data_IF_558091066310
#
_entry.id   IF_558091066310
#
_cell.length_a   1.000
_cell.length_b   1.000
_cell.length_c   1.000
_cell.angle_alpha   90.00
_cell.angle_beta   90.00
_cell.angle_gamma   90.00
#
_symmetry.space_group_name_H-M   'P 1'
#
loop_
_entity.id
_entity.type
_entity.pdbx_description
1 polymer ?
#
# COMPACT_ATOMS: atom_id res chain seq x y z
N UNK A 1 -23.16 9.49 -14.94
CA UNK A 1 -22.30 9.18 -13.44
C UNK A 1 -21.74 10.42 -12.98
N UNK A 2 -22.20 10.53 -11.78
CA UNK A 2 -21.50 11.51 -11.41
C UNK A 2 -20.15 11.13 -10.31
N UNK A 3 -18.96 11.71 -10.39
CA UNK A 3 -17.82 11.77 -9.94
C UNK A 3 -17.90 12.32 -8.64
N UNK A 4 -17.29 11.85 -7.35
CA UNK A 4 -17.20 12.24 -5.98
C UNK A 4 -15.57 13.02 -6.04
N UNK A 5 -14.56 12.22 -6.67
CA UNK A 5 -13.57 12.80 -6.26
C UNK A 5 -13.22 14.74 -7.46
N UNK A 6 -12.21 15.69 -6.61
CA UNK A 6 -12.14 17.02 -7.57
C UNK A 6 -11.51 16.39 -9.00
N UNK A 7 -11.59 16.66 -10.35
CA UNK A 7 -10.84 16.36 -11.39
C UNK A 7 -9.45 17.01 -11.09
N UNK A 8 -9.58 17.67 -10.88
CA UNK A 8 -8.23 19.19 -10.95
C UNK A 8 -7.32 18.48 -9.95
N UNK A 9 -7.75 17.91 -8.53
CA UNK A 9 -6.93 16.88 -8.41
C UNK A 9 -6.22 15.80 -8.73
N UNK A 10 -7.36 14.91 -9.34
CA UNK A 10 -6.39 13.42 -10.12
C UNK A 10 -5.78 14.50 -11.24
N UNK A 11 -6.24 15.05 -11.90
CA UNK A 11 -4.87 15.74 -13.08
C UNK A 11 -3.97 16.51 -12.22
N UNK A 12 -3.78 16.78 -10.82
CA UNK A 12 -2.35 17.66 -10.41
C UNK A 12 -1.60 16.18 -10.20
N UNK A 13 -1.83 14.94 -9.52
CA UNK A 13 -1.67 13.81 -8.98
C UNK A 13 -1.10 13.01 -10.29
N UNK A 14 -1.39 12.71 -11.57
CA UNK A 14 -1.37 12.25 -12.71
C UNK A 14 -0.10 13.16 -13.26
N UNK A 15 -0.10 14.02 -13.07
CA UNK A 15 1.10 15.21 -14.04
C UNK A 15 2.06 15.22 -13.05
N UNK A 16 2.45 14.56 -11.82
CA UNK A 16 3.55 15.06 -10.42
C UNK A 16 4.04 13.28 -10.92
N UNK A 17 4.00 12.52 -11.53
CA UNK A 17 4.85 11.27 -11.64
C UNK A 17 5.72 12.15 -13.29
N UNK A 18 7.18 11.11 -13.20
CA UNK A 18 7.67 11.47 -14.24
C UNK A 18 7.15 10.97 -15.33
N UNK A 19 7.01 11.24 -16.64
CA UNK A 19 6.86 10.54 -17.95
C UNK A 19 5.30 10.58 -18.39
N UNK A 20 4.27 11.76 -17.66
CA UNK A 20 2.65 11.82 -17.91
C UNK A 20 2.53 12.49 -19.24
N UNK A 21 2.36 11.89 -20.25
CA UNK A 21 1.61 12.29 -21.78
C UNK A 21 0.74 13.23 -21.67
N UNK A 22 0.27 13.80 -22.65
CA UNK A 22 -1.24 14.41 -23.07
C UNK A 22 -2.17 13.39 -21.81
N UNK A 23 -2.94 14.28 -20.98
CA UNK A 23 -4.03 13.77 -19.98
C UNK A 23 -5.16 14.25 -20.84
N UNK A 24 -6.10 13.51 -21.70
CA UNK A 24 -7.35 14.34 -22.44
C UNK A 24 -8.22 13.83 -21.39
N UNK A 25 -9.55 14.83 -21.31
CA UNK A 25 -10.67 14.48 -20.24
C UNK A 25 -11.29 13.23 -20.09
N UNK A 26 -11.20 12.28 -21.07
CA UNK A 26 -11.96 10.68 -20.87
C UNK A 26 -11.22 10.07 -20.14
N UNK A 27 -9.78 10.24 -20.51
CA UNK A 27 -8.41 9.38 -19.77
C UNK A 27 -8.93 10.41 -18.18
N UNK A 28 -8.69 11.12 -18.08
CA UNK A 28 -8.97 11.87 -17.03
C UNK A 28 -10.41 11.35 -15.63
N UNK A 29 -11.56 11.12 -16.21
CA UNK A 29 -12.97 10.95 -16.06
C UNK A 29 -13.06 9.08 -15.34
N UNK A 30 -12.32 8.39 -16.78
CA UNK A 30 -11.93 7.07 -16.46
C UNK A 30 -10.68 6.90 -14.61
N UNK A 31 -9.99 7.36 -14.90
CA UNK A 31 -9.03 7.54 -13.69
C UNK A 31 -9.77 7.69 -12.57
N UNK A 32 -10.26 8.76 -12.57
CA UNK A 32 -11.15 9.22 -11.33
C UNK A 32 -11.89 8.55 -10.56
N UNK A 33 -12.53 7.54 -11.53
CA UNK A 33 -13.84 6.40 -11.34
C UNK A 33 -13.29 5.08 -11.06
N UNK A 34 -12.15 5.16 -11.38
CA UNK A 34 -11.02 3.78 -11.25
C UNK A 34 -10.44 4.22 -10.06
N UNK A 35 -9.78 5.24 -9.48
CA UNK A 35 -9.35 5.54 -8.36
C UNK A 35 -10.85 5.34 -7.12
N UNK A 36 -11.86 6.07 -7.22
CA UNK A 36 -13.17 5.92 -6.00
C UNK A 36 -13.49 4.48 -6.31
N UNK A 37 -13.75 3.18 -7.49
CA UNK A 37 -13.90 2.10 -7.44
C UNK A 37 -12.40 1.75 -6.59
N UNK A 38 -11.36 1.69 -6.63
CA UNK A 38 -9.98 1.21 -5.72
C UNK A 38 -10.04 1.04 -4.53
N UNK A 39 -10.78 2.77 -4.12
CA UNK A 39 -10.89 2.79 -2.61
C UNK A 39 -12.24 2.28 -2.20
N UNK A 40 -13.40 2.47 -2.43
CA UNK A 40 -14.49 1.08 -2.06
C UNK A 40 -13.66 -0.27 -2.28
N UNK A 41 -13.44 -0.76 -3.04
CA UNK A 41 -13.10 -2.39 -2.80
C UNK A 41 -11.55 -2.47 -1.75
N UNK A 42 -10.49 -1.42 -1.91
CA UNK A 42 -9.58 -1.71 -1.08
C UNK A 42 -10.01 -1.34 0.72
N UNK A 43 -10.63 -0.53 0.90
CA UNK A 43 -11.30 -0.70 1.91
C UNK A 43 -12.15 -1.49 2.81
N UNK A 44 -13.09 -2.61 2.23
CA UNK A 44 -13.77 -3.33 2.11
C UNK A 44 -13.32 -5.08 1.91
N UNK A 45 -12.41 -5.37 0.94
CA UNK A 45 -11.01 -6.05 1.06
C UNK A 45 -10.45 -6.02 2.28
N UNK A 46 -10.22 -4.90 2.61
CA UNK A 46 -8.96 -4.69 4.11
C UNK A 46 -10.38 -5.69 5.19
N UNK A 47 -11.84 -4.68 5.30
CA UNK A 47 -12.06 -5.21 6.36
C UNK A 47 -12.38 -6.65 6.42
N UNK A 48 -12.96 -7.11 4.95
CA UNK A 48 -12.95 -8.46 5.43
C UNK A 48 -12.21 -9.06 5.25
N UNK A 49 -10.69 -9.33 5.08
CA UNK A 49 -9.62 -9.91 5.41
C UNK A 49 -8.93 -9.83 7.06
N UNK A 50 -9.25 -8.65 7.88
CA UNK A 50 -9.66 -8.20 8.87
C UNK A 50 -10.61 -9.42 9.87
N UNK A 51 -11.32 -10.04 9.08
CA UNK A 51 -12.49 -10.83 9.55
C UNK A 51 -13.70 -10.15 10.45
N UNK A 52 -13.53 -8.64 9.56
CA UNK A 52 -15.19 -7.85 10.20
C UNK A 52 -14.95 -7.07 11.48
N UNK A 53 -13.65 -6.51 12.09
CA UNK A 53 -13.55 -5.72 13.08
C UNK A 53 -14.35 -4.67 13.45
N UNK A 54 -14.56 -3.87 14.40
CA UNK A 54 -15.63 -3.02 14.74
C UNK A 54 -15.03 -1.50 13.64
N UNK A 55 -13.80 -1.71 13.35
CA UNK A 55 -13.12 -0.18 13.28
C UNK A 55 -12.19 -0.69 12.01
N UNK A 56 -12.13 -0.45 11.13
CA UNK A 56 -10.70 -0.38 10.75
C UNK A 56 -9.57 0.43 10.65
N UNK A 57 -8.20 -0.66 11.06
CA UNK A 57 -6.94 0.43 11.45
C UNK A 57 -6.20 0.17 10.43
N UNK A 58 -5.09 1.24 10.67
CA UNK A 58 -4.18 0.93 9.50
C UNK A 58 -3.42 -0.17 9.44
N UNK A 59 -3.19 -0.83 10.67
CA UNK A 59 -2.85 -2.35 10.66
C UNK A 59 -3.48 -3.37 9.80
N UNK A 60 -4.48 -3.48 9.43
CA UNK A 60 -5.38 -4.21 8.47
C UNK A 60 -5.73 -3.93 7.52
N UNK A 61 -5.01 -2.56 6.99
CA UNK A 61 -4.82 -1.52 5.51
C UNK A 61 -3.05 -2.62 5.19
N UNK A 62 -2.56 -2.34 5.86
CA UNK A 62 -0.78 -2.69 5.98
C UNK A 62 -0.82 -4.50 5.92
N UNK A 63 -1.65 -5.06 6.92
CA UNK A 63 -1.88 -6.68 6.20
C UNK A 63 -2.22 -7.13 5.16
N UNK A 64 -3.07 -6.60 4.24
CA UNK A 64 -3.82 -6.66 3.59
C UNK A 64 -2.43 -6.88 2.19
N UNK A 65 -2.03 -5.33 2.08
CA UNK A 65 -1.21 -4.80 1.08
C UNK A 65 0.17 -5.86 1.63
N UNK A 66 0.21 -6.29 2.28
CA UNK A 66 1.46 -7.40 2.32
C UNK A 66 1.35 -8.55 2.24
N UNK A 67 0.33 -8.98 2.27
CA UNK A 67 -0.43 -10.69 1.53
C UNK A 67 -0.78 -10.49 0.50
N UNK A 68 -1.18 -9.40 -0.86
CA UNK A 68 -1.71 -9.73 -1.41
C UNK A 68 -0.99 -8.77 -2.76
N UNK A 69 0.00 -9.79 -3.88
CA UNK A 69 0.63 -9.17 -4.53
C UNK A 69 0.18 -8.01 -5.79
N UNK A 70 -1.57 -8.02 -5.84
CA UNK A 70 -2.12 -6.77 -6.71
C UNK A 70 -1.51 -5.73 -6.11
N UNK A 71 -1.61 -5.20 -4.52
CA UNK A 71 -1.76 -4.32 -4.21
C UNK A 71 -0.04 -4.45 -3.30
N UNK A 72 0.95 -4.69 -4.09
CA UNK A 72 2.51 -4.58 -3.81
C UNK A 72 2.88 -3.10 -4.28
N UNK A 73 2.01 -2.24 -5.08
CA UNK A 73 2.51 -1.35 -5.44
C UNK A 73 2.43 -0.33 -4.08
N UNK A 74 1.30 -0.51 -3.16
CA UNK A 74 1.12 0.07 -1.93
C UNK A 74 2.37 0.06 -1.05
N UNK A 75 3.35 -0.96 -1.18
CA UNK A 75 3.89 -1.30 0.08
C UNK A 75 5.11 -0.43 0.53
N UNK A 76 5.57 0.32 -0.08
CA UNK A 76 6.12 1.63 -0.05
C UNK A 76 5.20 3.00 0.88
N UNK A 77 4.12 2.95 0.57
CA UNK A 77 3.15 3.78 1.17
C UNK A 77 2.48 3.37 2.25
N UNK A 78 1.94 1.84 2.62
CA UNK A 78 1.64 1.94 3.41
C UNK A 78 2.39 0.23 3.82
N UNK A 79 4.04 0.78 4.62
CA UNK A 79 4.63 -0.03 5.28
C UNK A 79 3.57 -1.05 6.18
N UNK A 80 4.42 -2.11 6.65
CA UNK A 80 4.32 -3.10 7.77
C UNK A 80 4.79 -1.95 9.21
N UNK A 81 4.43 -1.76 10.06
CA UNK A 81 4.63 -1.00 11.58
C UNK A 81 5.22 -2.07 12.21
N UNK A 82 6.67 -2.19 12.72
CA UNK A 82 6.90 -2.80 13.66
C UNK A 82 7.74 -1.75 14.74
N UNK A 83 7.73 -2.19 15.70
CA UNK A 83 8.23 -1.33 17.24
C UNK A 83 9.92 -1.59 17.42
N UNK A 84 10.61 -0.66 17.39
CA UNK A 84 11.95 -0.50 17.72
C UNK A 84 12.28 -1.52 18.65
N UNK A 85 11.82 -2.06 19.76
CA UNK A 85 12.22 -3.68 20.69
C UNK A 85 11.85 -4.79 19.38
N UNK A 86 11.00 -4.92 18.72
CA UNK A 86 10.96 -6.17 17.91
C UNK A 86 12.10 -6.04 16.97
N UNK A 87 11.96 -4.60 16.23
CA UNK A 87 13.34 -4.38 15.07
C UNK A 87 15.05 -4.98 15.77
N UNK A 88 15.07 -4.47 16.79
CA UNK A 88 16.74 -4.57 17.99
C UNK A 88 16.49 -6.43 17.74
N UNK A 89 15.45 -6.78 18.42
CA UNK A 89 15.56 -8.30 18.15
C UNK A 89 16.01 -9.01 16.71
N UNK A 90 15.26 -8.20 15.47
CA UNK A 90 15.54 -9.15 14.49
C UNK A 90 16.92 -8.56 14.18
N UNK A 91 17.81 -7.48 14.23
CA UNK A 91 18.76 -7.21 13.80
C UNK A 91 19.51 -8.11 14.59
N UNK A 92 19.65 -8.52 16.21
CA UNK A 92 20.39 -9.41 17.20
C UNK A 92 20.52 -10.71 16.26
N UNK A 93 19.19 -11.50 16.15
CA UNK A 93 18.99 -12.56 15.61
C UNK A 93 19.58 -12.75 14.09
N UNK A 94 19.80 -11.48 13.04
CA UNK A 94 20.40 -11.59 12.26
C UNK A 94 21.93 -11.97 11.72
N UNK A 95 22.78 -10.99 12.70
CA UNK A 95 23.71 -11.08 13.18
C UNK A 95 24.22 -12.22 13.98
N UNK A 96 23.63 -12.86 14.66
CA UNK A 96 23.95 -14.03 14.53
C UNK A 96 24.30 -15.20 14.01
N UNK A 97 23.20 -15.56 13.45
CA UNK A 97 23.06 -15.78 11.90
C UNK A 97 24.05 -15.86 10.85
N UNK A 98 25.02 -14.76 10.96
CA UNK A 98 25.75 -14.73 10.16
C UNK A 98 26.93 -15.05 10.88
N UNK A 99 27.57 -14.76 12.07
CA UNK A 99 28.41 -15.52 12.75
C UNK A 99 28.90 -17.04 12.98
N UNK A 100 27.57 -17.45 12.94
CA UNK A 100 27.79 -19.04 12.82
C UNK A 100 27.69 -19.86 11.73
N UNK A 101 27.78 -19.03 10.39
CA UNK A 101 28.16 -19.34 9.15
C UNK A 101 30.29 -19.18 8.67
N UNK A 102 30.45 -18.82 9.65
CA UNK A 102 31.88 -18.48 10.24
C UNK A 102 32.90 -19.07 10.02
N UNK A 103 32.04 -20.61 11.05
CA UNK A 103 33.50 -21.26 12.41
C UNK A 103 32.89 -23.00 11.96
N UNK A 104 32.94 -23.03 10.26
CA UNK A 104 32.89 -24.19 9.43
C UNK A 104 34.37 -24.57 8.39
N UNK A 105 35.43 -24.34 8.94
CA UNK A 105 36.22 -24.91 7.95
C UNK A 105 36.85 -25.97 8.63
#
# INVERSE_FOLDING_TARGET
METELPHTRIRAIMKSSVDTGQVTNEVLFLMTKSTEMFLKHFAKESYQHAKKPNNLTYNHLADLVQENDNLAFLLQIIPQKIKVKEFKALLEQGDESSESSSDSE
#
